data_IF_637777657647
#
_entry.id   IF_637777657647
#
_cell.length_a   1.000
_cell.length_b   1.000
_cell.length_c   1.000
_cell.angle_alpha   90.00
_cell.angle_beta   90.00
_cell.angle_gamma   90.00
#
_symmetry.space_group_name_H-M   'P 1'
#
loop_
_entity.id
_entity.type
_entity.pdbx_description
1 polymer ?
#
# COMPACT_ATOMS: atom_id res chain seq x y z
N UNK A 1 -0.96 -34.83 -2.47
CA UNK A 1 -1.56 -33.39 -2.13
C UNK A 1 -1.92 -32.96 -0.47
N UNK A 2 -1.13 -32.31 0.58
CA UNK A 2 -1.18 -31.82 1.99
C UNK A 2 -1.60 -30.79 1.86
N UNK A 3 -2.38 -30.89 2.69
CA UNK A 3 -3.42 -29.18 3.09
C UNK A 3 -3.22 -29.27 4.80
N UNK A 4 -2.01 -28.46 5.32
CA UNK A 4 -2.12 -27.67 6.32
C UNK A 4 -3.19 -26.55 5.99
N UNK A 5 -3.88 -25.89 7.05
CA UNK A 5 -4.85 -24.81 6.89
C UNK A 5 -3.89 -23.71 6.87
N UNK A 6 -4.51 -22.92 5.65
CA UNK A 6 -4.31 -21.66 5.24
C UNK A 6 -2.28 -22.11 4.10
N UNK A 7 -2.47 -22.87 3.63
CA UNK A 7 -1.06 -23.53 2.46
C UNK A 7 -1.38 -24.57 1.97
N UNK A 8 -1.32 -24.59 0.65
CA UNK A 8 -1.32 -26.10 -0.06
C UNK A 8 -0.27 -26.22 -1.00
N UNK A 9 0.11 -27.13 -1.25
CA UNK A 9 1.33 -27.26 -2.31
C UNK A 9 0.66 -28.43 -3.55
N UNK A 10 1.14 -27.75 -4.15
CA UNK A 10 1.23 -28.14 -5.83
C UNK A 10 2.50 -29.38 -6.15
N UNK A 11 2.02 -30.48 -6.58
CA UNK A 11 3.53 -30.93 -7.14
C UNK A 11 3.29 -31.89 -8.42
N UNK A 12 3.87 -30.99 -9.67
CA UNK A 12 4.03 -31.86 -11.34
C UNK A 12 4.70 -33.36 -10.83
N UNK A 13 4.20 -34.45 -11.19
CA UNK A 13 4.67 -35.53 -11.31
C UNK A 13 5.55 -36.47 -12.51
N UNK A 14 4.99 -35.82 -13.52
CA UNK A 14 5.38 -36.05 -15.16
C UNK A 14 5.39 -34.42 -15.60
N UNK A 15 6.91 -34.16 -16.21
CA UNK A 15 7.21 -32.70 -16.62
C UNK A 15 7.51 -32.87 -17.96
N UNK A 16 7.50 -33.50 -18.60
CA UNK A 16 7.24 -33.67 -19.72
C UNK A 16 6.64 -32.77 -20.82
N UNK A 17 5.09 -32.65 -19.80
CA UNK A 17 4.35 -31.12 -20.81
C UNK A 17 4.96 -30.15 -20.91
N UNK A 18 6.05 -29.81 -20.12
CA UNK A 18 6.49 -28.57 -20.22
C UNK A 18 7.36 -27.69 -21.05
N UNK A 19 7.24 -28.44 -22.49
CA UNK A 19 8.74 -27.80 -23.32
C UNK A 19 7.98 -26.82 -24.76
N UNK A 20 7.04 -25.84 -24.18
CA UNK A 20 6.38 -25.11 -25.10
C UNK A 20 6.32 -23.59 -24.83
N UNK A 21 7.91 -23.09 -24.75
CA UNK A 21 8.09 -21.68 -23.73
C UNK A 21 7.78 -20.67 -25.44
N UNK A 22 7.31 -21.03 -26.62
CA UNK A 22 6.94 -20.06 -27.42
C UNK A 22 5.75 -19.59 -27.40
N UNK A 23 4.65 -20.26 -26.93
CA UNK A 23 3.12 -20.29 -26.18
C UNK A 23 3.04 -19.45 -25.30
N UNK A 24 3.92 -19.53 -24.24
CA UNK A 24 3.46 -18.60 -23.23
C UNK A 24 4.62 -16.86 -23.43
N UNK A 25 5.02 -16.62 -24.31
CA UNK A 25 5.28 -14.95 -24.66
C UNK A 25 4.45 -14.12 -25.38
N UNK A 26 3.75 -15.02 -25.76
CA UNK A 26 2.07 -14.58 -26.53
C UNK A 26 1.53 -14.57 -25.90
N UNK A 27 1.06 -15.15 -24.67
CA UNK A 27 -0.37 -14.49 -23.67
C UNK A 27 0.06 -14.32 -22.77
N UNK A 28 1.49 -13.58 -22.17
CA UNK A 28 1.82 -12.53 -21.22
C UNK A 28 2.61 -11.47 -21.75
N UNK A 29 2.55 -10.70 -23.35
CA UNK A 29 3.00 -9.63 -23.92
C UNK A 29 4.12 -9.53 -24.27
N UNK A 30 5.05 -10.25 -23.98
CA UNK A 30 6.56 -9.69 -24.64
C UNK A 30 7.42 -9.08 -24.10
N UNK A 31 7.98 -9.03 -22.88
CA UNK A 31 9.18 -8.72 -22.48
C UNK A 31 9.64 -10.11 -21.69
N UNK A 32 10.91 -10.86 -21.46
CA UNK A 32 11.39 -11.65 -20.81
C UNK A 32 11.18 -11.74 -19.55
N UNK A 33 10.12 -12.60 -19.31
CA UNK A 33 10.09 -12.70 -17.38
C UNK A 33 11.01 -13.76 -17.31
N UNK A 34 12.52 -12.90 -17.10
CA UNK A 34 13.43 -13.65 -16.20
C UNK A 34 13.47 -14.36 -14.82
N UNK A 35 13.43 -15.79 -14.78
CA UNK A 35 13.23 -16.39 -13.28
C UNK A 35 12.09 -16.93 -12.84
N UNK A 36 10.94 -17.30 -13.62
CA UNK A 36 9.77 -18.47 -13.23
C UNK A 36 10.67 -19.46 -13.97
N UNK A 37 11.41 -20.19 -13.12
CA UNK A 37 11.85 -21.83 -13.58
C UNK A 37 10.57 -22.37 -13.16
N UNK A 38 10.52 -23.35 -14.14
CA UNK A 38 9.60 -24.38 -14.13
C UNK A 38 9.34 -24.77 -13.24
N UNK A 39 8.98 -24.51 -11.95
CA UNK A 39 8.60 -25.31 -10.58
C UNK A 39 7.94 -26.49 -10.56
N UNK A 40 8.37 -27.50 -10.46
CA UNK A 40 7.81 -29.03 -10.13
C UNK A 40 6.88 -29.03 -9.17
N UNK A 41 6.60 -27.79 -8.54
CA UNK A 41 6.06 -27.62 -7.43
C UNK A 41 5.76 -26.32 -6.90
N UNK A 42 4.53 -25.69 -7.20
CA UNK A 42 4.23 -24.54 -5.80
C UNK A 42 3.46 -24.28 -4.49
N UNK A 43 3.73 -23.88 -3.69
CA UNK A 43 2.93 -23.63 -2.42
C UNK A 43 2.48 -22.17 -2.41
N UNK A 44 0.96 -22.35 -2.33
CA UNK A 44 0.13 -21.62 -2.22
C UNK A 44 0.00 -21.55 -0.76
N UNK A 45 -0.67 -19.89 -0.36
CA UNK A 45 -1.22 -19.64 1.08
C UNK A 45 -2.32 -19.21 0.49
N UNK A 46 -3.22 -18.64 1.86
CA UNK A 46 -5.00 -18.34 1.63
C UNK A 46 -4.66 -16.80 1.59
N UNK A 47 -5.39 -16.17 0.90
CA UNK A 47 -5.27 -14.92 0.59
C UNK A 47 -6.93 -14.40 1.38
N UNK A 48 -7.01 -13.33 2.41
CA UNK A 48 -8.39 -12.66 2.00
C UNK A 48 -8.05 -11.55 1.64
N UNK A 49 -10.03 -11.29 1.12
CA UNK A 49 -9.68 -9.44 0.73
C UNK A 49 -10.08 -8.99 1.90
N UNK A 50 -9.76 -7.38 2.36
CA UNK A 50 -9.80 -6.60 3.25
C UNK A 50 -11.29 -6.48 3.32
N UNK A 51 -11.87 -5.80 4.63
CA UNK A 51 -13.27 -5.64 5.07
C UNK A 51 -13.09 -4.31 4.73
N UNK A 52 -14.36 -3.55 4.01
CA UNK A 52 -14.96 -2.83 3.66
C UNK A 52 -15.80 -1.33 5.03
N UNK A 53 -15.45 -0.38 5.62
CA UNK A 53 -16.26 0.23 6.10
C UNK A 53 -16.94 1.07 5.08
N UNK A 54 -18.08 1.81 5.42
CA UNK A 54 -18.79 3.24 4.83
C UNK A 54 -18.07 4.16 4.79
N UNK A 55 -17.38 4.54 6.28
CA UNK A 55 -16.34 5.83 6.02
C UNK A 55 -14.96 5.60 5.25
N UNK A 56 -14.79 4.13 4.61
CA UNK A 56 -13.45 4.19 4.06
C UNK A 56 -13.34 5.43 2.85
N UNK A 57 -12.47 5.84 2.44
CA UNK A 57 -11.87 7.01 1.67
C UNK A 57 -11.93 6.55 0.00
N UNK A 58 -11.95 5.01 0.28
CA UNK A 58 -11.64 4.53 -1.41
C UNK A 58 -12.59 3.42 -0.94
N UNK A 59 -13.32 1.98 -1.28
CA UNK A 59 -13.33 0.97 -1.23
C UNK A 59 -11.84 0.37 -1.24
N UNK A 60 -11.90 -0.76 -0.35
CA UNK A 60 -10.60 -1.79 0.14
C UNK A 60 -10.66 -2.70 -1.14
N UNK A 61 -9.35 -3.39 -1.36
CA UNK A 61 -9.48 -4.52 -2.19
C UNK A 61 -8.21 -4.83 -3.20
N UNK A 62 -8.06 -5.59 -4.50
CA UNK A 62 -6.80 -6.09 -4.68
C UNK A 62 -6.70 -4.68 -6.00
N UNK A 63 -5.54 -3.72 -6.37
CA UNK A 63 -5.31 -2.81 -7.22
C UNK A 63 -3.80 -3.45 -8.34
N UNK A 64 -4.44 -3.61 -9.97
CA UNK A 64 -3.23 -3.76 -10.35
C UNK A 64 -2.40 -2.47 -11.03
N UNK A 65 -0.86 -2.55 -10.89
CA UNK A 65 -0.02 -1.39 -11.21
C UNK A 65 1.09 -1.85 -12.14
N UNK A 66 1.98 -0.88 -12.90
CA UNK A 66 3.15 -1.29 -13.31
C UNK A 66 3.71 -1.12 -13.00
N UNK A 67 5.36 -1.82 -12.78
CA UNK A 67 6.60 -1.31 -12.31
C UNK A 67 7.93 -1.84 -13.19
N UNK A 68 8.41 -0.83 -13.67
CA UNK A 68 9.17 -0.77 -14.78
C UNK A 68 9.43 -2.06 -15.17
N UNK A 69 10.66 -2.63 -13.91
CA UNK A 69 11.27 -3.58 -14.93
C UNK A 69 11.16 -5.13 -14.10
N UNK A 70 9.70 -5.04 -13.71
CA UNK A 70 9.18 -6.40 -12.95
C UNK A 70 7.67 -6.55 -13.67
N UNK A 71 7.13 -5.60 -14.68
CA UNK A 71 6.03 -5.67 -15.38
C UNK A 71 4.60 -5.25 -14.47
N UNK A 72 3.43 -6.28 -14.95
CA UNK A 72 2.06 -5.74 -13.73
C UNK A 72 2.33 -6.37 -12.79
N UNK A 73 2.17 -5.69 -11.72
CA UNK A 73 1.95 -6.05 -10.18
C UNK A 73 0.30 -5.84 -9.69
N UNK A 74 0.17 -6.67 -8.55
CA UNK A 74 -1.02 -7.18 -7.56
C UNK A 74 -0.76 -6.13 -6.34
N UNK A 75 -1.24 -5.04 -6.08
CA UNK A 75 -1.39 -4.67 -4.59
C UNK A 75 -2.53 -4.95 -3.61
N UNK A 76 -2.73 -4.64 -2.86
CA UNK A 76 -3.90 -4.74 -1.93
C UNK A 76 -4.07 -3.46 -1.02
N UNK A 77 -5.47 -2.12 -1.18
CA UNK A 77 -5.28 -1.71 -0.32
C UNK A 77 -6.62 -1.89 0.68
N UNK A 78 -5.96 -1.93 1.84
CA UNK A 78 -6.71 -1.77 3.43
C UNK A 78 -6.70 -0.88 4.17
N UNK A 79 -7.69 -0.49 5.21
CA UNK A 79 -7.94 0.30 6.32
C UNK A 79 -7.90 -0.53 7.93
N UNK A 80 -6.36 -0.71 7.75
CA UNK A 80 -5.82 -1.22 9.09
C UNK A 80 -4.81 -0.29 9.83
N UNK A 81 -4.90 -0.28 11.47
CA UNK A 81 -3.96 0.49 12.03
C UNK A 81 -4.21 1.86 12.30
N UNK A 82 -3.14 2.71 11.94
CA UNK A 82 -3.26 4.09 11.77
C UNK A 82 -3.68 4.50 10.62
N UNK A 83 -3.76 4.04 9.77
CA UNK A 83 -2.99 4.35 8.26
C UNK A 83 -3.85 3.10 7.48
N UNK A 84 -4.10 4.10 6.24
CA UNK A 84 -5.11 2.89 4.93
C UNK A 84 -3.60 2.98 4.51
N UNK A 85 -2.96 1.70 3.77
CA UNK A 85 -2.06 0.71 3.37
C UNK A 85 -2.39 0.11 2.40
N UNK A 86 -1.61 0.12 1.33
CA UNK A 86 -1.52 -0.87 0.14
C UNK A 86 -0.11 -1.63 0.06
N UNK A 87 -0.71 -2.64 0.25
CA UNK A 87 0.57 -3.86 0.27
C UNK A 87 0.62 -4.57 -0.79
N UNK A 88 2.11 -5.12 -1.12
CA UNK A 88 2.02 -5.34 -2.56
C UNK A 88 1.93 -6.99 -2.04
N UNK A 89 1.04 -7.78 -3.20
CA UNK A 89 0.81 -9.15 -2.73
C UNK A 89 1.67 -10.05 -4.19
N UNK A 90 2.23 -9.50 -4.97
CA UNK A 90 2.80 -10.09 -6.11
C UNK A 90 4.84 -9.27 -6.60
N UNK A 91 5.43 -10.52 -6.29
CA UNK A 91 7.00 -9.58 -6.73
C UNK A 91 7.62 -10.42 -5.55
N UNK A 92 9.21 -10.36 -5.35
CA UNK A 92 10.05 -10.47 -4.97
C UNK A 92 10.62 -9.63 -3.69
N UNK A 93 9.80 -8.30 -4.21
CA UNK A 93 10.32 -7.19 -2.61
C UNK A 93 8.97 -6.96 -1.96
N UNK A 94 9.18 -6.40 -0.75
CA UNK A 94 8.44 -6.00 0.31
C UNK A 94 8.18 -5.00 -0.09
N UNK A 95 7.03 -4.56 -0.07
CA UNK A 95 6.36 -2.64 -0.30
C UNK A 95 5.22 -2.44 0.51
N UNK A 96 5.08 -1.79 1.15
CA UNK A 96 4.08 -1.39 2.03
C UNK A 96 4.30 0.68 2.12
N UNK A 97 2.77 1.07 1.11
CA UNK A 97 2.66 2.14 1.10
C UNK A 97 1.45 2.38 2.26
N UNK A 98 2.03 3.60 3.45
CA UNK A 98 0.95 3.85 4.52
C UNK A 98 0.22 5.50 3.96
N UNK A 99 -0.46 5.40 3.98
CA UNK A 99 -1.18 6.96 3.52
C UNK A 99 -1.88 7.93 4.80
N UNK A 100 -1.06 8.82 5.24
CA UNK A 100 -1.45 9.93 5.93
C UNK A 100 -2.61 10.79 5.60
N UNK A 101 -3.76 10.02 5.69
CA UNK A 101 -5.47 10.89 5.40
C UNK A 101 -5.56 11.97 6.30
N UNK A 102 -4.64 12.42 7.79
CA UNK A 102 -4.85 13.83 8.14
C UNK A 102 -3.38 14.80 7.27
N UNK A 103 -2.89 14.42 6.73
CA UNK A 103 -2.41 14.84 6.11
C UNK A 103 -2.10 15.31 4.37
N UNK A 104 -3.38 16.01 4.02
CA UNK A 104 -4.27 16.42 3.10
C UNK A 104 -3.02 17.57 2.38
N UNK A 105 -2.75 17.17 1.20
CA UNK A 105 -2.12 18.27 0.28
C UNK A 105 -2.93 18.98 -0.56
N UNK A 106 -3.05 20.30 -0.38
CA UNK A 106 -3.72 21.31 -1.28
C UNK A 106 -3.35 21.50 -2.68
N UNK A 107 -4.23 20.66 -3.91
CA UNK A 107 -3.28 21.47 -4.89
C UNK A 107 -4.08 22.74 -5.35
N UNK A 108 -3.23 23.71 -5.85
CA UNK A 108 -3.44 25.32 -5.95
C UNK A 108 -3.57 25.26 -7.39
N UNK A 109 -5.11 25.70 -8.02
CA UNK A 109 -5.24 26.28 -9.28
C UNK A 109 -5.70 24.74 -10.29
N UNK A 110 -5.76 23.56 -9.90
CA UNK A 110 -5.85 22.59 -10.75
C UNK A 110 -4.50 22.15 -11.12
N UNK A 111 -3.37 22.62 -11.17
CA UNK A 111 -2.29 21.73 -11.67
C UNK A 111 -1.09 21.81 -10.57
N UNK A 112 -0.51 20.64 -10.44
CA UNK A 112 0.54 19.79 -9.74
C UNK A 112 1.56 20.60 -10.90
N UNK A 113 1.69 21.88 -10.95
CA UNK A 113 2.58 22.04 -12.28
C UNK A 113 3.91 22.09 -11.79
N UNK A 114 4.44 22.55 -10.58
CA UNK A 114 5.85 22.51 -9.73
C UNK A 114 6.56 21.40 -9.33
N UNK A 115 7.28 20.36 -9.36
CA UNK A 115 7.63 19.39 -8.97
C UNK A 115 8.41 19.88 -7.85
N UNK A 116 9.38 20.73 -7.79
CA UNK A 116 10.15 21.74 -6.71
C UNK A 116 9.18 22.40 -5.43
N UNK A 117 8.13 22.98 -5.64
CA UNK A 117 6.57 23.07 -4.73
C UNK A 117 6.45 22.28 -4.04
N UNK A 118 5.84 20.87 -5.12
CA UNK A 118 5.82 20.10 -4.51
C UNK A 118 6.38 18.85 -3.33
N UNK A 119 7.81 19.14 -3.91
CA UNK A 119 9.03 18.26 -3.03
C UNK A 119 9.11 19.00 -1.95
N UNK A 120 9.01 20.24 -1.58
CA UNK A 120 9.29 21.27 -0.75
C UNK A 120 8.01 20.65 0.42
N UNK A 121 6.91 20.72 0.20
CA UNK A 121 5.49 20.55 0.69
C UNK A 121 5.50 19.03 1.37
N UNK A 122 6.31 17.98 0.29
CA UNK A 122 6.04 16.92 1.24
C UNK A 122 7.38 16.54 2.41
N UNK A 123 8.36 17.39 2.20
CA UNK A 123 9.74 17.16 2.64
C UNK A 123 8.96 17.80 4.03
N UNK A 124 8.20 19.11 3.96
CA UNK A 124 7.88 19.92 5.67
C UNK A 124 6.59 19.04 6.26
N UNK A 125 6.05 18.31 5.34
CA UNK A 125 5.39 17.54 5.87
C UNK A 125 6.19 16.24 6.78
N UNK A 126 6.70 15.42 6.05
CA UNK A 126 7.88 14.17 6.16
C UNK A 126 7.90 14.64 7.73
N UNK A 127 8.58 15.73 7.67
CA UNK A 127 9.38 16.33 9.00
C UNK A 127 8.48 16.43 10.14
N UNK A 128 7.15 17.46 10.07
CA UNK A 128 6.68 17.72 11.03
C UNK A 128 6.22 16.11 11.69
N UNK A 129 5.62 14.98 10.82
CA UNK A 129 5.33 13.47 10.60
C UNK A 129 6.29 12.70 11.81
N UNK A 130 7.84 13.04 11.17
CA UNK A 130 8.76 12.75 12.12
C UNK A 130 8.90 13.33 13.41
N UNK A 131 8.81 14.60 13.55
CA UNK A 131 8.94 15.24 15.10
C UNK A 131 7.57 14.41 15.63
N UNK A 132 6.33 14.67 15.09
CA UNK A 132 5.66 14.27 15.72
C UNK A 132 5.59 12.27 16.57
N UNK A 133 6.20 11.72 15.39
CA UNK A 133 6.57 10.36 15.89
C UNK A 133 7.34 10.14 16.91
N UNK A 134 8.49 11.19 16.94
CA UNK A 134 9.49 10.83 17.86
C UNK A 134 9.06 11.66 19.33
N UNK A 135 8.47 12.80 19.79
CA UNK A 135 7.20 12.87 20.57
C UNK A 135 6.79 12.38 21.49
N UNK A 136 5.47 11.18 20.47
CA UNK A 136 5.01 9.89 20.57
C UNK A 136 5.49 8.56 21.37
N UNK A 137 6.99 8.66 21.08
CA UNK A 137 7.66 7.55 21.82
C UNK A 137 8.44 8.32 23.03
N UNK A 138 8.61 9.47 23.07
CA UNK A 138 9.84 9.94 24.38
C UNK A 138 8.38 9.83 25.43
N UNK A 139 7.11 9.84 25.08
CA UNK A 139 5.55 10.40 26.33
C UNK A 139 5.41 9.03 26.45
N UNK A 140 5.78 7.79 25.67
CA UNK A 140 5.45 6.32 26.27
C UNK A 140 6.49 5.78 26.95
N UNK A 141 7.39 6.82 26.89
CA UNK A 141 8.66 6.17 27.56
C UNK A 141 8.95 6.49 29.14
N UNK A 142 8.34 7.91 28.93
CA UNK A 142 8.02 8.58 30.54
C UNK A 142 7.09 7.68 31.21
N UNK A 143 5.98 7.08 30.72
CA UNK A 143 5.19 6.78 31.10
C UNK A 143 5.33 5.13 31.95
N UNK A 144 6.14 4.59 31.27
CA UNK A 144 6.78 3.29 31.40
C UNK A 144 8.20 3.50 32.11
N UNK A 145 8.30 4.70 32.82
CA UNK A 145 9.90 5.01 33.06
C UNK A 145 9.44 5.29 34.75
N UNK A 146 8.33 5.31 35.14
CA UNK A 146 7.90 6.31 36.39
C UNK A 146 6.86 5.25 37.07
N UNK A 147 7.68 4.18 37.56
CA UNK A 147 6.92 2.95 38.55
C UNK A 147 7.82 3.09 39.80
N UNK A 148 7.98 3.92 40.42
CA UNK A 148 8.46 4.40 41.67
C UNK A 148 8.07 5.16 43.00
N UNK A 149 6.76 5.59 42.90
CA UNK A 149 6.34 6.66 43.88
C UNK A 149 4.62 6.04 44.57
N UNK A 150 4.62 6.06 45.35
CA UNK A 150 3.44 6.06 46.28
C UNK A 150 2.23 6.06 45.90
N UNK A 151 1.16 5.50 45.79
CA UNK A 151 -0.05 5.77 45.70
C UNK A 151 -1.20 7.14 45.85
N UNK A 152 -1.49 7.68 45.03
CA UNK A 152 -2.87 8.49 45.47
C UNK A 152 -3.88 8.42 44.18
N UNK A 153 -4.86 8.04 44.54
CA UNK A 153 -6.19 8.20 43.34
C UNK A 153 -5.91 8.94 42.63
N UNK A 154 -5.59 8.70 41.07
CA UNK A 154 -5.88 9.29 39.69
C UNK A 154 -7.26 8.76 39.06
N UNK A 155 -8.28 9.25 38.89
CA UNK A 155 -9.24 8.92 38.26
C UNK A 155 -8.74 8.55 36.72
N UNK A 156 -8.58 7.24 36.28
CA UNK A 156 -8.56 7.04 34.70
C UNK A 156 -8.82 8.23 33.93
N UNK A 157 -8.23 9.37 33.61
CA UNK A 157 -8.89 9.95 32.52
C UNK A 157 -9.35 8.95 31.43
N UNK A 158 -10.96 8.85 31.08
CA UNK A 158 -11.17 7.58 30.43
C UNK A 158 -10.60 7.78 28.79
N UNK A 159 -10.08 6.89 28.53
CA UNK A 159 -9.39 6.83 26.87
C UNK A 159 -10.44 7.32 26.28
N UNK A 160 -9.68 8.33 24.86
CA UNK A 160 -10.18 9.36 24.43
C UNK A 160 -11.25 8.25 23.71
N UNK A 161 -12.42 8.24 24.04
CA UNK A 161 -13.52 7.51 23.06
C UNK A 161 -12.83 7.99 21.79
N UNK A 162 -12.96 6.89 20.94
CA UNK A 162 -12.77 6.58 19.49
C UNK A 162 -14.01 7.76 18.79
N UNK A 163 -13.53 9.00 19.12
CA UNK A 163 -14.38 10.18 18.32
C UNK A 163 -14.81 10.24 17.05
N UNK A 164 -15.39 9.36 16.51
CA UNK A 164 -15.99 9.60 15.74
C UNK A 164 -16.89 10.71 15.48
N UNK A 165 -15.83 11.36 14.80
CA UNK A 165 -16.39 13.06 13.96
C UNK A 165 -15.04 13.18 13.71
N UNK A 166 -15.02 13.70 12.40
CA UNK A 166 -13.83 13.95 11.62
C UNK A 166 -14.24 13.95 10.14
N UNK A 167 -15.19 14.92 9.93
CA UNK A 167 -15.81 15.02 8.33
C UNK A 167 -16.20 13.73 7.87
N UNK A 168 -16.93 14.10 7.21
CA UNK A 168 -17.39 13.40 5.95
C UNK A 168 -16.91 14.58 5.10
N UNK A 169 -16.31 13.71 4.44
CA UNK A 169 -15.18 14.36 2.94
C UNK A 169 -16.40 15.29 2.38
N UNK A 170 -16.12 16.05 2.27
CA UNK A 170 -17.10 16.94 1.53
C UNK A 170 -16.86 16.42 0.39
N UNK A 171 -17.53 15.88 -0.40
CA UNK A 171 -16.62 15.95 -1.80
C UNK A 171 -16.46 16.59 -2.71
N UNK A 172 -14.80 16.68 -2.87
CA UNK A 172 -14.19 17.88 -3.01
C UNK A 172 -14.49 17.82 -4.75
N UNK A 173 -14.92 19.05 -5.53
CA UNK A 173 -15.09 18.62 -7.02
C UNK A 173 -13.91 18.25 -7.51
N UNK A 174 -13.71 17.23 -8.64
CA UNK A 174 -12.72 16.65 -8.91
C UNK A 174 -12.10 18.14 -9.63
N UNK A 175 -10.63 18.02 -9.58
CA UNK A 175 -9.41 19.50 -9.83
C UNK A 175 -8.99 18.70 -11.19
N UNK A 176 -8.59 19.50 -12.29
CA UNK A 176 -7.71 19.24 -13.18
C UNK A 176 -6.18 18.68 -12.58
N UNK A 177 -5.72 17.45 -13.18
CA UNK A 177 -4.53 16.93 -12.60
C UNK A 177 -3.78 16.70 -13.84
N UNK A 178 -2.33 17.12 -13.65
CA UNK A 178 -1.41 16.95 -14.74
C UNK A 178 0.05 16.48 -14.03
N UNK A 179 0.84 15.37 -14.50
CA UNK A 179 1.88 15.13 -13.39
C UNK A 179 2.99 16.13 -13.64
N UNK A 180 3.72 16.36 -12.49
CA UNK A 180 4.72 17.77 -12.54
C UNK A 180 5.89 17.05 -13.91
N UNK A 181 6.06 17.66 -14.52
CA UNK A 181 7.22 17.66 -15.16
C UNK A 181 8.58 17.05 -14.62
N UNK A 182 9.22 16.35 -15.68
CA UNK A 182 9.91 15.45 -14.87
C UNK A 182 9.44 14.29 -14.14
N UNK A 183 8.69 14.01 -13.91
CA UNK A 183 7.87 12.86 -13.32
C UNK A 183 7.61 11.72 -14.41
N UNK A 184 8.30 10.82 -14.30
CA UNK A 184 7.92 9.92 -15.98
C UNK A 184 6.93 8.89 -14.70
N UNK A 185 6.13 8.59 -15.67
CA UNK A 185 5.48 7.37 -15.75
C UNK A 185 5.29 6.14 -16.93
N UNK A 186 5.08 4.78 -16.82
CA UNK A 186 4.52 4.00 -17.93
C UNK A 186 3.70 4.42 -18.47
N UNK A 187 2.59 4.43 -17.63
CA UNK A 187 0.77 4.53 -17.95
C UNK A 187 0.38 5.77 -18.43
N UNK A 188 0.22 6.42 -19.59
CA UNK A 188 0.25 7.65 -19.85
C UNK A 188 -1.15 7.87 -19.51
N UNK A 189 -2.23 6.73 -19.62
CA UNK A 189 -3.35 7.36 -19.46
C UNK A 189 -3.88 7.09 -17.91
N UNK A 190 -3.50 7.80 -17.13
CA UNK A 190 -3.66 8.14 -15.88
C UNK A 190 -4.86 9.48 -15.97
N UNK A 191 -6.16 9.11 -15.04
CA UNK A 191 -6.91 10.53 -15.25
C UNK A 191 -6.76 11.46 -15.11
N UNK A 192 -7.15 12.56 -16.07
CA UNK A 192 -6.80 13.50 -16.01
C UNK A 192 -7.91 14.79 -15.18
N UNK A 193 -8.14 14.02 -13.94
CA UNK A 193 -8.65 15.14 -12.68
C UNK A 193 -8.09 14.05 -11.57
N UNK A 194 -8.06 14.54 -10.34
CA UNK A 194 -8.04 13.87 -9.03
C UNK A 194 -9.05 14.86 -8.20
N UNK A 195 -9.51 14.07 -7.08
CA UNK A 195 -9.94 14.27 -6.10
C UNK A 195 -9.87 14.56 -4.69
N UNK A 196 -8.77 13.94 -4.52
CA UNK A 196 -7.96 14.11 -3.10
C UNK A 196 -6.53 14.09 -3.45
N UNK A 197 -5.41 14.60 -2.30
CA UNK A 197 -3.98 14.23 -2.45
C UNK A 197 -3.56 13.88 -1.17
N UNK A 198 -2.90 13.18 -0.78
CA UNK A 198 -2.33 12.77 0.63
C UNK A 198 -0.80 12.72 0.55
N UNK A 199 -0.28 13.15 1.81
CA UNK A 199 0.91 12.55 2.07
C UNK A 199 1.22 10.91 2.12
N UNK A 200 1.88 10.50 1.60
CA UNK A 200 1.78 9.12 1.48
C UNK A 200 3.56 8.53 1.86
N UNK A 201 4.00 7.18 2.57
CA UNK A 201 5.51 6.80 2.75
C UNK A 201 5.40 5.32 2.11
N UNK A 202 6.15 4.72 1.39
CA UNK A 202 6.35 4.14 0.69
C UNK A 202 7.78 3.09 1.36
N UNK A 203 7.37 1.70 1.90
CA UNK A 203 8.36 1.59 2.56
C UNK A 203 8.73 0.03 2.10
N UNK A 204 9.54 0.09 1.57
CA UNK A 204 10.35 -1.37 0.19
C UNK A 204 11.53 -1.72 1.12
N UNK A 205 11.53 -3.24 1.57
CA UNK A 205 12.61 -4.01 1.91
C UNK A 205 12.71 -4.82 0.74
N UNK A 206 14.17 -4.84 0.43
CA UNK A 206 14.98 -5.01 -0.48
C UNK A 206 15.41 -6.18 -0.35
N UNK A 207 15.93 -6.95 -0.63
CA UNK A 207 16.87 -8.31 -0.48
C UNK A 207 18.64 -7.62 -0.95
N UNK A 208 18.67 -8.31 0.58
CA UNK A 208 20.14 -8.07 1.33
C UNK A 208 20.13 -6.63 1.96
N UNK A 209 18.89 -6.12 2.19
CA UNK A 209 18.67 -4.55 3.06
C UNK A 209 17.97 -5.02 4.64
N UNK A 210 19.19 -4.95 5.51
CA UNK A 210 18.64 -5.02 6.70
C UNK A 210 17.24 -4.23 7.40
N UNK A 211 17.25 -3.21 7.00
CA UNK A 211 16.12 -2.08 7.30
C UNK A 211 15.26 -1.70 5.88
N UNK A 212 13.97 -1.92 6.26
CA UNK A 212 13.19 -1.05 5.11
C UNK A 212 13.31 0.28 5.01
N UNK A 213 13.43 0.87 3.43
CA UNK A 213 13.68 2.15 3.69
C UNK A 213 12.16 3.00 3.16
N UNK A 214 12.34 4.15 3.93
CA UNK A 214 11.09 5.03 3.87
C UNK A 214 11.30 5.86 2.71
N UNK A 215 10.35 6.37 1.88
CA UNK A 215 10.45 7.12 0.89
C UNK A 215 9.04 7.84 0.84
N UNK A 216 9.10 8.93 0.94
CA UNK A 216 7.78 9.75 1.09
C UNK A 216 7.61 10.50 -0.37
N UNK A 217 5.97 11.14 -0.30
CA UNK A 217 5.62 10.93 -1.56
C UNK A 217 3.90 11.22 -1.28
N UNK A 218 3.53 11.56 -2.85
CA UNK A 218 1.93 11.73 -2.55
C UNK A 218 1.10 10.58 -3.08
N UNK A 219 -0.23 10.27 -2.21
CA UNK A 219 -0.82 9.89 -2.66
C UNK A 219 -1.84 10.52 -3.62
N UNK A 220 -2.11 9.99 -4.67
CA UNK A 220 -3.72 10.75 -5.51
C UNK A 220 -4.65 9.63 -5.62
N UNK A 221 -5.48 9.95 -4.92
CA UNK A 221 -7.15 9.72 -5.08
C UNK A 221 -8.00 10.34 -6.58
N UNK A 222 -7.88 9.52 -7.71
CA UNK A 222 -8.72 9.96 -8.86
C UNK A 222 -10.20 9.75 -8.75
N UNK A 223 -10.51 8.54 -8.54
CA UNK A 223 -12.04 7.58 -8.30
C UNK A 223 -12.05 6.66 -7.67
N UNK A 224 -13.00 6.20 -7.82
CA UNK A 224 -13.17 4.96 -7.05
C UNK A 224 -12.23 3.41 -7.18
N UNK A 225 -11.89 3.37 -8.69
CA UNK A 225 -11.23 2.68 -8.91
C UNK A 225 -9.80 2.87 -9.54
N UNK A 226 -9.71 4.22 -9.47
CA UNK A 226 -7.60 4.40 -9.76
C UNK A 226 -7.41 5.66 -8.97
N UNK A 227 -5.89 4.88 -8.23
CA UNK A 227 -5.47 6.38 -7.19
C UNK A 227 -4.03 5.97 -8.23
N UNK A 228 -2.81 6.42 -7.40
CA UNK A 228 -1.80 7.14 -7.82
C UNK A 228 -0.33 7.35 -6.83
N UNK A 229 0.49 6.75 -6.48
CA UNK A 229 1.18 7.26 -5.79
C UNK A 229 2.94 8.33 -6.54
N UNK A 230 3.03 9.06 -6.42
CA UNK A 230 4.50 10.00 -7.02
C UNK A 230 5.55 9.42 -5.72
N UNK A 231 6.51 9.15 -5.92
CA UNK A 231 8.05 8.63 -5.84
C UNK A 231 8.51 9.93 -5.42
N UNK A 232 8.95 10.92 -5.13
CA UNK A 232 9.39 12.35 -5.04
C UNK A 232 11.48 11.87 -5.44
N UNK A 233 11.67 10.88 -4.49
CA UNK A 233 12.99 10.88 -4.92
C UNK A 233 13.73 9.78 -6.46
N UNK A 234 12.55 9.20 -6.63
CA UNK A 234 12.70 8.82 -8.16
C UNK A 234 12.33 9.34 -9.54
N UNK A 235 11.12 10.52 -9.09
CA UNK A 235 10.71 11.45 -9.84
C UNK A 235 9.53 10.32 -10.58
N UNK A 236 8.90 9.37 -9.72
CA UNK A 236 8.34 8.34 -10.54
C UNK A 236 6.94 8.19 -10.23
N UNK A 237 5.68 8.48 -10.87
CA UNK A 237 4.38 7.90 -10.73
C UNK A 237 4.12 6.38 -10.81
N UNK A 238 3.48 5.98 -10.46
CA UNK A 238 2.64 4.45 -10.16
C UNK A 238 1.10 4.94 -10.23
N UNK A 239 0.61 4.32 -11.42
CA UNK A 239 -0.94 4.35 -11.60
C UNK A 239 -1.02 2.60 -10.84
N UNK A 240 -2.62 3.09 -10.02
CA UNK A 240 -3.37 1.54 -9.39
C UNK A 240 -4.40 1.63 -10.23
N UNK A 241 -4.76 0.74 -10.97
CA UNK A 241 -6.57 0.18 -11.50
C UNK A 241 -6.74 -0.85 -10.77
N UNK A 242 -7.97 -0.52 -10.18
CA UNK A 242 -8.91 -1.57 -9.33
C UNK A 242 -8.93 -3.10 -10.03
N UNK A 243 -9.12 -4.40 -9.46
CA UNK A 243 -9.24 -5.43 -10.10
C UNK A 243 -10.26 -5.35 -10.32
N UNK A 244 -11.05 -5.72 -11.42
CA UNK A 244 -12.55 -5.84 -11.42
C UNK A 244 -13.49 -7.59 -11.16
N UNK A 245 -12.01 -8.27 -11.47
CA UNK A 245 -13.06 -9.72 -10.83
C UNK A 245 -13.50 -10.09 -9.80
N UNK A 246 -14.53 -10.68 -9.99
CA UNK A 246 -15.27 -11.12 -8.55
C UNK A 246 -14.96 -12.75 -8.25
N UNK A 247 -14.38 -13.00 -6.85
CA UNK A 247 -14.09 -13.74 -6.22
C UNK A 247 -14.77 -14.22 -5.44
N UNK A 248 -14.75 -15.75 -4.95
CA UNK A 248 -15.50 -16.43 -3.86
C UNK A 248 -14.71 -16.89 -2.69
N UNK A 249 -15.11 -17.11 -1.93
CA UNK A 249 -14.35 -17.60 -0.76
C UNK A 249 -13.34 -16.62 0.24
N UNK A 250 -13.03 -15.66 0.01
CA UNK A 250 -12.33 -14.57 -0.18
C UNK A 250 -12.40 -13.82 1.06
N UNK A 251 -13.66 -13.25 1.71
CA UNK A 251 -13.73 -13.37 2.81
C UNK A 251 -13.17 -13.64 4.19
N UNK A 252 -12.32 -12.74 5.28
CA UNK A 252 -11.66 -13.13 6.43
C UNK A 252 -12.49 -13.91 7.45
N UNK A 253 -12.72 -14.73 8.21
CA UNK A 253 -13.07 -15.44 9.04
C UNK A 253 -13.07 -14.36 9.97
N UNK A 254 -12.09 -13.22 10.41
CA UNK A 254 -12.49 -12.65 11.38
C UNK A 254 -11.30 -11.38 11.19
N UNK A 255 -11.01 -10.09 11.31
CA UNK A 255 -10.24 -8.92 11.64
C UNK A 255 -8.68 -9.51 11.91
N UNK A 256 -8.83 -10.28 12.66
CA UNK A 256 -7.09 -10.83 13.26
C UNK A 256 -6.87 -11.87 12.34
N UNK A 257 -7.75 -12.65 11.57
CA UNK A 257 -7.13 -13.78 11.03
C UNK A 257 -6.71 -12.54 9.38
N UNK A 258 -7.27 -11.37 8.86
CA UNK A 258 -6.98 -11.03 8.04
C UNK A 258 -5.72 -10.05 8.13
N UNK A 259 -5.16 -9.22 9.82
CA UNK A 259 -3.73 -9.15 10.29
C UNK A 259 -2.48 -10.66 10.45
N UNK A 260 -3.12 -11.52 10.43
CA UNK A 260 -2.56 -12.50 10.87
C UNK A 260 -1.82 -12.88 9.27
N UNK A 261 -2.51 -13.07 8.06
CA UNK A 261 -2.41 -12.85 6.70
C UNK A 261 -1.42 -11.99 6.41
N UNK A 262 -2.05 -10.46 6.25
CA UNK A 262 -0.75 -9.60 6.07
C UNK A 262 0.80 -10.12 6.74
N UNK A 263 0.58 -10.18 7.91
CA UNK A 263 1.82 -10.53 8.49
C UNK A 263 2.63 -11.52 7.79
N UNK A 264 1.86 -12.75 7.02
CA UNK A 264 2.49 -13.88 7.00
C UNK A 264 3.19 -13.21 5.31
N UNK A 265 2.07 -12.81 4.69
CA UNK A 265 2.70 -11.97 3.32
C UNK A 265 4.01 -11.34 3.58
N UNK A 266 4.05 -10.10 4.61
CA UNK A 266 5.16 -9.52 4.48
C UNK A 266 6.28 -9.91 5.49
N UNK A 267 6.34 -11.02 6.47
CA UNK A 267 7.10 -11.67 6.64
C UNK A 267 7.92 -12.87 5.43
N UNK A 268 7.41 -13.19 4.60
CA UNK A 268 8.19 -14.20 3.35
C UNK A 268 9.41 -13.38 2.93
N UNK A 269 10.78 -14.10 2.80
CA UNK A 269 11.45 -13.67 1.97
C UNK A 269 10.96 -13.25 0.18
#
# INVERSE_FOLDING_TARGET
>A
MQIPKDRFTTRCKNTDHGRDLPTWLREEGGLVLEDRQPYDWLTYRRLYLPPSHPDDLIRPGLFQYYYDVFGLMIAMLSFHGKYPRVTKITGISKKTLEIHLRRHIQLRDGEICNFNELSRVVQEIAEQVTREQQQQQQQQQEEYGTEESEGHGCQSPAQPSIGESGAAASEEQPVPFVLPVGVCSIDQNYPGTCRMCFYGVDSVTLFGFPYPRRFPGVFILFDENHFGFIWLEAKYFFLYGRVQNTFQDVEAPSPQDFLEMLKNIQSMP
#
